data_IF_190833020191
#
_entry.id   IF_190833020191
#
_cell.length_a   1.000
_cell.length_b   1.000
_cell.length_c   1.000
_cell.angle_alpha   90.00
_cell.angle_beta   90.00
_cell.angle_gamma   90.00
#
_symmetry.space_group_name_H-M   'P 1'
#
loop_
_entity.id
_entity.type
_entity.pdbx_description
1 polymer ?
#
# COMPACT_ATOMS: atom_id res chain seq x y z
N UNK A 1 2.54 19.09 3.40
CA UNK A 1 3.40 19.26 3.52
C UNK A 1 3.89 20.38 4.80
N UNK A 2 2.90 20.78 4.77
CA UNK A 2 3.03 22.01 6.45
C UNK A 2 2.96 21.02 7.23
N UNK A 3 1.69 19.88 7.55
CA UNK A 3 1.23 19.32 8.56
C UNK A 3 2.70 18.43 8.84
N UNK A 4 3.11 17.74 7.77
CA UNK A 4 4.50 17.17 8.09
C UNK A 4 5.91 18.07 8.78
N UNK A 5 5.52 18.77 8.44
CA UNK A 5 6.81 19.65 8.94
C UNK A 5 6.73 20.68 10.34
N UNK A 6 5.09 20.72 10.33
CA UNK A 6 4.67 21.72 12.04
C UNK A 6 4.10 20.49 12.77
N UNK A 7 5.07 19.42 12.67
CA UNK A 7 5.18 17.98 13.36
C UNK A 7 6.72 17.69 13.23
N UNK A 8 7.54 18.55 13.05
CA UNK A 8 8.96 18.15 13.04
C UNK A 8 9.51 17.13 12.18
N UNK A 9 8.51 17.51 11.23
CA UNK A 9 9.22 15.25 10.56
C UNK A 9 9.67 16.47 8.67
N UNK A 10 9.88 15.52 7.86
CA UNK A 10 10.13 16.30 6.60
C UNK A 10 9.72 15.38 5.43
N UNK A 11 8.75 16.02 4.56
CA UNK A 11 8.55 15.16 3.16
C UNK A 11 9.19 14.02 2.70
N UNK A 12 8.85 12.76 2.68
CA UNK A 12 10.02 11.66 2.18
C UNK A 12 10.00 11.70 0.82
N UNK A 13 9.31 11.78 -0.13
CA UNK A 13 9.07 11.74 -1.36
C UNK A 13 9.60 13.19 -2.64
N UNK A 14 9.47 14.37 -1.49
CA UNK A 14 9.41 15.62 -2.25
C UNK A 14 11.30 15.67 -2.10
N UNK A 15 11.36 15.50 -3.88
CA UNK A 15 12.97 15.60 -4.00
C UNK A 15 13.58 14.37 -4.24
N UNK A 16 13.13 13.15 -3.66
CA UNK A 16 13.11 11.83 -4.07
C UNK A 16 13.97 11.51 -5.44
N UNK A 17 15.00 11.14 -6.01
CA UNK A 17 14.90 10.78 -7.82
C UNK A 17 13.94 11.74 -8.62
N UNK A 18 13.86 13.44 -7.74
CA UNK A 18 13.28 14.32 -8.73
C UNK A 18 11.68 14.42 -8.43
N UNK A 19 11.03 13.48 -7.70
CA UNK A 19 9.67 13.65 -7.64
C UNK A 19 9.36 14.98 -7.34
N UNK A 20 8.76 15.51 -7.67
CA UNK A 20 7.86 17.06 -7.69
C UNK A 20 7.47 17.62 -6.42
N UNK A 21 6.53 16.54 -5.28
CA UNK A 21 5.62 16.47 -4.98
C UNK A 21 5.85 15.88 -3.50
N UNK A 22 5.19 16.44 -2.16
CA UNK A 22 5.21 15.68 -1.18
C UNK A 22 3.93 14.48 -1.26
N UNK A 23 3.16 14.10 -1.66
CA UNK A 23 2.57 13.34 -1.76
C UNK A 23 2.20 12.43 -3.33
N UNK A 24 2.60 11.15 -3.20
CA UNK A 24 1.60 10.69 -4.76
C UNK A 24 -0.29 10.41 -4.97
N UNK A 25 -0.54 10.98 -5.45
CA UNK A 25 -2.06 11.23 -6.12
C UNK A 25 -2.36 10.22 -6.89
N UNK A 26 -3.22 9.44 -6.83
CA UNK A 26 -3.38 8.32 -8.73
C UNK A 26 -4.76 7.97 -8.61
N UNK A 27 -5.26 8.88 -9.35
CA UNK A 27 -7.04 8.66 -9.24
C UNK A 27 -7.81 7.42 -10.14
N UNK A 28 -8.06 7.00 -9.96
CA UNK A 28 -8.71 5.84 -10.78
C UNK A 28 -7.86 4.85 -11.52
N UNK A 29 -7.75 4.65 -12.84
CA UNK A 29 -6.83 4.02 -13.49
C UNK A 29 -4.98 4.29 -12.99
N UNK A 30 -4.66 5.47 -12.65
CA UNK A 30 -3.73 5.19 -12.16
C UNK A 30 -2.98 4.40 -10.93
N UNK A 31 -2.35 3.65 -10.75
CA UNK A 31 -1.76 2.52 -9.88
C UNK A 31 -1.11 3.66 -8.71
N UNK A 32 0.08 3.98 -9.23
CA UNK A 32 0.80 4.43 -8.12
C UNK A 32 1.85 5.86 -8.78
N UNK A 33 2.15 6.21 -7.83
CA UNK A 33 3.26 7.94 -8.51
C UNK A 33 2.35 8.64 -9.19
N UNK A 34 1.22 8.87 -9.02
CA UNK A 34 0.73 10.30 -9.75
C UNK A 34 1.49 11.37 -9.15
N UNK A 35 1.30 12.60 -10.03
CA UNK A 35 1.35 13.89 -10.09
C UNK A 35 0.60 14.97 -9.27
N UNK A 36 0.29 15.10 -8.36
CA UNK A 36 -0.56 16.12 -7.90
C UNK A 36 -1.01 17.07 -8.77
N UNK A 37 -2.48 17.09 -9.34
CA UNK A 37 -2.63 18.00 -10.75
C UNK A 37 -4.00 18.69 -10.03
N UNK A 38 -4.40 20.24 -10.83
CA UNK A 38 -5.43 20.45 -10.68
C UNK A 38 -6.85 19.87 -11.70
N UNK A 39 -7.46 18.82 -11.23
CA UNK A 39 -8.52 18.55 -11.88
C UNK A 39 -9.10 17.93 -10.86
N UNK A 40 -10.08 18.75 -10.85
CA UNK A 40 -11.38 18.11 -9.62
C UNK A 40 -11.85 16.95 -9.67
N UNK A 41 -11.91 16.28 -8.79
CA UNK A 41 -12.22 15.04 -8.24
C UNK A 41 -14.10 14.81 -8.40
N UNK A 42 -14.35 13.85 -9.06
CA UNK A 42 -15.98 13.79 -9.34
C UNK A 42 -16.75 12.67 -8.59
N UNK A 43 -17.75 13.28 -8.12
CA UNK A 43 -18.52 11.83 -7.64
C UNK A 43 -18.40 10.30 -8.36
N UNK A 44 -17.60 9.10 -7.66
CA UNK A 44 -18.21 8.18 -8.12
C UNK A 44 -16.33 7.33 -8.94
N UNK A 45 -15.13 8.49 -8.29
CA UNK A 45 -14.17 8.38 -8.44
C UNK A 45 -13.38 7.69 -7.30
N UNK A 46 -12.51 6.78 -7.09
CA UNK A 46 -11.41 6.51 -6.38
C UNK A 46 -10.13 7.66 -6.35
N UNK A 47 -9.13 7.53 -5.39
CA UNK A 47 -7.92 8.39 -5.09
C UNK A 47 -7.18 7.50 -4.71
N UNK A 48 -6.06 6.86 -5.01
CA UNK A 48 -4.80 6.55 -3.96
C UNK A 48 -4.27 7.49 -3.45
N UNK A 49 -4.17 7.87 -2.34
CA UNK A 49 -2.77 8.88 -1.58
C UNK A 49 -1.93 7.86 -1.05
N UNK A 50 -0.59 8.28 -1.11
CA UNK A 50 0.49 7.74 -0.44
C UNK A 50 1.11 8.78 -0.11
N UNK A 51 2.15 8.39 0.95
CA UNK A 51 3.03 9.76 1.80
C UNK A 51 4.12 9.12 2.83
N UNK A 52 5.21 9.46 2.37
CA UNK A 52 6.27 9.17 2.51
C UNK A 52 6.94 10.04 4.12
N UNK A 53 7.27 10.01 5.07
CA UNK A 53 7.93 10.93 6.31
C UNK A 53 9.04 10.35 6.31
N UNK A 54 9.87 11.35 6.62
CA UNK A 54 11.12 10.96 7.72
C UNK A 54 10.89 11.91 8.94
N UNK A 55 11.26 11.32 9.57
CA UNK A 55 11.41 11.37 11.16
C UNK A 55 12.30 10.89 11.92
N UNK A 56 12.91 11.78 12.73
CA UNK A 56 14.29 11.31 13.85
C UNK A 56 15.15 10.47 13.18
N UNK A 57 15.50 10.46 11.84
CA UNK A 57 16.13 9.54 11.19
C UNK A 57 15.79 8.24 10.30
N UNK A 58 14.17 8.12 10.50
CA UNK A 58 13.74 7.07 9.98
C UNK A 58 12.42 7.07 9.14
N UNK A 59 11.83 6.40 8.10
CA UNK A 59 11.17 6.60 7.36
C UNK A 59 9.43 5.82 7.48
N UNK A 60 8.74 6.59 7.56
CA UNK A 60 7.27 6.06 7.51
C UNK A 60 6.63 6.14 6.00
N UNK A 61 5.86 5.26 5.75
CA UNK A 61 5.81 4.94 4.71
C UNK A 61 3.80 4.21 4.31
N UNK A 62 2.88 5.07 4.03
CA UNK A 62 1.74 4.46 4.02
C UNK A 62 0.56 5.12 2.80
N UNK A 63 -0.16 4.00 2.49
CA UNK A 63 -0.91 4.58 1.56
C UNK A 63 -2.59 4.29 1.66
N UNK A 64 -3.53 4.55 0.93
CA UNK A 64 -4.70 3.89 1.23
C UNK A 64 -5.74 5.21 -0.12
N UNK A 65 -6.57 4.23 -0.02
CA UNK A 65 -7.17 4.33 -1.81
C UNK A 65 -8.90 5.00 -1.13
N UNK A 66 -9.13 6.33 -1.41
CA UNK A 66 -10.32 6.88 -0.52
C UNK A 66 -11.20 6.50 -2.22
N UNK A 67 -12.64 6.63 -1.84
CA UNK A 67 -13.63 6.72 -2.59
C UNK A 67 -14.10 8.49 -2.33
N UNK A 68 -14.72 8.91 -3.39
CA UNK A 68 -15.60 10.06 -3.94
C UNK A 68 -16.30 10.08 -3.98
N UNK A 69 -17.77 10.00 -2.78
CA UNK A 69 -19.17 10.26 -2.82
C UNK A 69 -19.67 8.45 -3.36
N UNK A 70 -20.27 8.28 -4.34
CA UNK A 70 -20.57 7.14 -4.49
C UNK A 70 -20.10 6.36 -5.85
N UNK A 71 -19.62 5.09 -5.30
CA UNK A 71 -19.02 4.45 -6.06
C UNK A 71 -19.74 3.07 -6.24
N UNK A 72 -19.46 2.24 -7.25
CA UNK A 72 -20.04 1.17 -8.03
C UNK A 72 -19.72 -0.08 -7.21
N UNK A 73 -20.46 -1.35 -6.95
CA UNK A 73 -20.36 -2.35 -6.22
C UNK A 73 -19.20 -2.99 -6.69
N UNK A 74 -18.83 -3.21 -7.92
CA UNK A 74 -17.46 -3.40 -8.44
C UNK A 74 -16.66 -3.07 -8.13
N UNK A 75 -16.87 -1.66 -8.10
CA UNK A 75 -15.27 -0.55 -7.43
C UNK A 75 -15.19 -0.77 -5.77
N UNK A 76 -16.22 -1.02 -5.22
CA UNK A 76 -16.15 -1.28 -3.77
C UNK A 76 -15.61 -3.09 -3.53
N UNK A 77 -16.08 -3.71 -4.03
CA UNK A 77 -15.71 -4.97 -4.16
C UNK A 77 -14.14 -4.95 -4.54
N UNK A 78 -13.34 -4.43 -5.49
CA UNK A 78 -12.29 -4.19 -6.00
C UNK A 78 -11.46 -3.66 -4.37
N UNK A 79 -12.16 -2.39 -3.69
CA UNK A 79 -11.13 -1.87 -2.40
C UNK A 79 -11.69 -2.90 -1.44
N UNK A 80 -12.67 -3.52 -1.36
CA UNK A 80 -12.76 -4.42 0.07
C UNK A 80 -11.50 -5.69 -0.21
N UNK A 81 -11.49 -6.75 -1.41
CA UNK A 81 -10.64 -7.27 -1.62
C UNK A 81 -9.35 -7.06 -1.79
N UNK A 82 -8.56 -5.83 -2.22
CA UNK A 82 -7.14 -5.43 -1.75
C UNK A 82 -7.50 -5.21 -0.45
N UNK A 83 -7.71 -4.58 0.41
CA UNK A 83 -7.29 -4.38 1.43
C UNK A 83 -7.46 -5.59 2.42
N UNK A 84 -8.50 -6.32 2.03
CA UNK A 84 -8.16 -7.84 2.25
C UNK A 84 -6.77 -8.60 2.09
N UNK A 85 -6.61 -8.25 1.11
CA UNK A 85 -5.24 -8.79 0.92
C UNK A 85 -4.13 -8.73 1.19
N UNK A 86 -4.25 -6.67 1.62
CA UNK A 86 -3.02 -6.43 2.37
C UNK A 86 -2.93 -6.97 3.89
N UNK A 87 -3.86 -7.31 4.24
CA UNK A 87 -3.86 -8.19 5.86
C UNK A 87 -3.49 -9.40 5.71
N UNK A 88 -3.98 -10.02 4.84
CA UNK A 88 -3.52 -11.64 4.22
C UNK A 88 -1.93 -11.80 4.40
N UNK A 89 -1.49 -10.52 3.45
CA UNK A 89 0.23 -10.49 3.41
C UNK A 89 0.79 -10.07 4.95
N UNK A 90 0.35 -9.59 5.74
CA UNK A 90 1.07 -8.87 7.05
C UNK A 90 0.59 -10.34 7.71
N UNK A 91 -0.31 -11.03 7.81
CA UNK A 91 -0.37 -12.50 8.73
C UNK A 91 0.74 -13.24 8.19
N UNK A 92 1.07 -13.47 6.93
CA UNK A 92 2.59 -14.29 6.83
C UNK A 92 3.87 -13.69 6.88
N UNK A 93 4.26 -12.06 7.56
CA UNK A 93 4.93 -11.64 8.05
C UNK A 93 5.19 -12.27 9.60
N UNK A 94 5.71 -12.94 9.58
CA UNK A 94 6.19 -14.18 10.62
C UNK A 94 7.18 -15.09 10.92
N UNK A 95 7.63 -15.55 12.04
CA UNK A 95 9.20 -16.09 11.93
C UNK A 95 9.29 -17.56 11.31
N UNK A 96 9.99 -17.99 10.74
CA UNK A 96 10.13 -18.96 9.39
C UNK A 96 9.34 -18.78 8.14
N UNK A 97 8.81 -17.70 7.91
CA UNK A 97 7.99 -17.46 6.67
C UNK A 97 9.46 -16.46 6.04
N UNK A 98 9.06 -16.49 4.92
CA UNK A 98 9.34 -15.67 3.39
C UNK A 98 8.96 -14.75 2.88
N UNK A 99 9.12 -13.90 2.10
CA UNK A 99 9.03 -13.02 1.31
C UNK A 99 7.75 -13.26 0.50
N UNK A 100 8.08 -14.74 -0.54
CA UNK A 100 7.26 -15.50 -1.36
C UNK A 100 5.92 -16.22 -0.71
N UNK A 101 5.98 -16.33 0.95
CA UNK A 101 4.71 -16.30 1.86
C UNK A 101 4.14 -15.21 1.75
N UNK A 102 4.50 -13.71 1.98
CA UNK A 102 3.07 -12.96 1.59
C UNK A 102 3.18 -12.73 0.29
N UNK A 103 3.73 -12.61 -0.90
CA UNK A 103 3.70 -12.34 -2.08
C UNK A 103 2.67 -13.57 -2.85
N UNK A 104 2.43 -14.65 -2.13
CA UNK A 104 1.51 -15.57 -2.66
C UNK A 104 0.25 -15.99 -2.02
N UNK A 105 0.29 -15.17 -0.83
CA UNK A 105 -1.32 -14.89 -0.34
C UNK A 105 -1.97 -13.61 -0.61
N UNK A 106 -1.30 -12.76 -1.13
CA UNK A 106 -1.70 -11.22 -1.97
C UNK A 106 -1.97 -11.75 -3.45
N UNK A 107 -0.99 -12.73 -3.95
CA UNK A 107 -1.46 -12.90 -5.51
C UNK A 107 -2.64 -13.76 -5.68
N UNK A 108 -2.67 -14.70 -4.74
CA UNK A 108 -4.38 -15.72 -4.59
C UNK A 108 -5.14 -15.37 -4.40
N UNK A 109 -5.30 -14.66 -3.57
CA UNK A 109 -6.47 -13.91 -2.50
C UNK A 109 -7.06 -13.13 -4.10
N UNK A 110 -6.15 -11.93 -4.76
CA UNK A 110 -6.76 -11.28 -5.41
C UNK A 110 -7.13 -11.67 -7.01
N UNK A 111 -6.14 -12.54 -7.43
CA UNK A 111 -6.22 -13.75 -8.58
C UNK A 111 -7.83 -14.48 -8.75
N UNK A 112 -8.24 -15.20 -7.42
CA UNK A 112 -8.90 -16.05 -7.38
C UNK A 112 -10.21 -15.11 -7.41
N UNK A 113 -10.32 -13.71 -7.31
CA UNK A 113 -11.83 -12.69 -6.91
C UNK A 113 -11.52 -12.43 -8.58
N UNK A 114 -10.74 -12.65 -9.62
CA UNK A 114 -10.49 -12.42 -11.00
C UNK A 114 -9.76 -10.68 -11.22
N UNK A 115 -9.03 -10.28 -10.46
CA UNK A 115 -8.42 -8.95 -10.06
C UNK A 115 -7.10 -9.58 -10.79
N UNK A 116 -6.29 -8.41 -11.21
CA UNK A 116 -4.83 -8.46 -11.83
C UNK A 116 -3.60 -7.88 -10.57
N UNK A 117 -2.62 -8.57 -10.52
CA UNK A 117 -2.19 -8.62 -9.15
C UNK A 117 -0.33 -7.64 -10.05
N UNK A 118 0.16 -6.11 -9.88
CA UNK A 118 0.66 -5.42 -10.95
C UNK A 118 2.18 -6.25 -10.07
N UNK A 119 3.03 -6.19 -11.28
CA UNK A 119 4.52 -6.69 -10.70
C UNK A 119 5.64 -6.37 -11.29
N UNK A 120 5.49 -4.97 -11.85
CA UNK A 120 6.90 -4.39 -12.48
C UNK A 120 7.14 -3.41 -11.20
N UNK A 121 6.04 -3.23 -10.08
CA UNK A 121 6.40 -2.43 -8.48
C UNK A 121 6.20 -3.24 -7.20
N UNK A 122 7.08 -3.68 -6.32
CA UNK A 122 7.12 -4.03 -5.01
C UNK A 122 7.14 -3.01 -4.14
N UNK A 123 6.84 -4.09 -2.90
CA UNK A 123 7.28 -3.42 -1.42
C UNK A 123 8.33 -3.48 -1.34
N UNK A 124 8.69 -2.92 0.38
CA UNK A 124 9.98 -2.96 0.19
C UNK A 124 10.95 -2.80 2.06
N UNK A 125 11.61 -3.24 2.14
CA UNK A 125 12.29 -2.87 3.30
C UNK A 125 12.26 -1.53 3.77
N UNK A 126 12.43 -0.69 4.82
CA UNK A 126 12.48 0.52 5.53
C UNK A 126 13.07 0.59 6.63
N UNK A 127 14.03 2.01 6.32
CA UNK A 127 14.36 2.50 7.83
C UNK A 127 15.22 3.61 8.24
N UNK A 128 16.25 3.59 7.45
CA UNK A 128 16.87 4.79 7.33
C UNK A 128 16.77 5.25 6.45
N UNK A 129 16.84 4.56 4.62
CA UNK A 129 16.33 4.89 3.60
C UNK A 129 15.02 4.53 3.55
N UNK A 130 13.89 4.89 2.51
CA UNK A 130 12.75 4.63 2.06
C UNK A 130 12.55 3.72 1.53
N UNK A 131 13.63 3.15 0.32
CA UNK A 131 13.81 1.77 0.03
C UNK A 131 15.36 1.26 0.28
N UNK A 132 15.02 0.08 0.86
CA UNK A 132 15.84 -1.17 2.09
C UNK A 132 15.54 -2.76 1.59
N UNK A 133 16.80 -3.28 1.21
CA UNK A 133 16.50 -4.79 1.23
C UNK A 133 15.48 -5.44 2.32
N UNK A 134 14.61 -6.23 1.98
CA UNK A 134 14.20 -6.90 0.83
C UNK A 134 13.67 -6.21 -0.10
N UNK A 135 13.00 -6.55 -1.84
CA UNK A 135 11.86 -6.32 -2.31
C UNK A 135 10.79 -7.03 -1.66
N UNK A 136 9.40 -6.51 -1.66
CA UNK A 136 8.20 -7.62 -0.97
C UNK A 136 6.98 -7.52 -2.16
N UNK A 137 7.46 -8.19 -3.22
CA UNK A 137 6.28 -8.23 -4.35
C UNK A 137 5.42 -8.72 -4.07
N UNK A 138 4.39 -8.11 -4.40
CA UNK A 138 2.58 -8.93 -4.48
C UNK A 138 2.59 -9.98 -5.02
N UNK A 139 3.26 -10.83 -5.92
CA UNK A 139 3.44 -12.02 -6.55
C UNK A 139 4.00 -12.83 -6.47
N UNK A 140 4.50 -14.04 -6.54
CA UNK A 140 5.58 -14.83 -6.29
C UNK A 140 5.04 -16.50 -5.95
N UNK A 141 5.91 -17.27 -5.51
CA UNK A 141 5.94 -18.41 -4.51
C UNK A 141 6.34 -18.98 -3.35
N UNK A 142 4.87 -19.33 -2.57
CA UNK A 142 5.20 -19.40 -1.35
C UNK A 142 6.56 -20.59 -1.12
N UNK A 143 7.34 -19.84 -0.33
CA UNK A 143 8.45 -20.37 0.80
C UNK A 143 9.40 -20.18 0.16
N UNK A 144 9.66 -18.94 -1.11
CA UNK A 144 10.76 -18.43 -1.17
C UNK A 144 11.17 -16.90 -1.00
N UNK A 145 12.13 -16.54 -1.82
CA UNK A 145 12.83 -15.70 -1.30
C UNK A 145 13.51 -15.19 0.04
N UNK A 146 13.93 -14.08 0.21
CA UNK A 146 14.72 -14.11 1.71
C UNK A 146 13.67 -14.16 3.47
N UNK A 147 14.39 -14.70 3.91
CA UNK A 147 13.55 -14.79 5.14
C UNK A 147 13.73 -13.99 6.21
N UNK A 148 11.79 -14.18 6.65
CA UNK A 148 12.15 -12.71 7.90
C UNK A 148 12.80 -13.14 9.05
N UNK A 149 13.53 -11.79 9.72
CA UNK A 149 13.92 -11.91 10.70
C UNK A 149 13.47 -11.17 12.00
N UNK A 150 13.72 -11.12 13.01
CA UNK A 150 12.97 -10.29 13.81
C UNK A 150 14.25 -8.63 13.59
N UNK A 151 13.29 -7.80 14.22
CA UNK A 151 13.80 -6.65 14.15
C UNK A 151 13.69 -6.16 12.43
N UNK A 152 13.52 -6.99 11.49
CA UNK A 152 12.92 -6.46 9.91
C UNK A 152 12.20 -5.66 9.89
N UNK A 153 11.94 -4.15 9.09
CA UNK A 153 10.61 -3.37 9.16
C UNK A 153 10.87 -3.50 7.19
N UNK A 154 9.36 -3.41 7.09
CA UNK A 154 8.90 -3.76 5.50
C UNK A 154 7.93 -2.51 5.41
N UNK A 155 7.35 -2.19 4.34
CA UNK A 155 6.46 -2.13 3.42
C UNK A 155 5.60 -3.37 2.82
N UNK A 156 4.14 -3.35 2.79
CA UNK A 156 3.63 -4.45 2.62
C UNK A 156 2.46 -3.44 1.86
N UNK A 157 2.55 -3.64 0.59
CA UNK A 157 2.12 -2.54 -0.66
C UNK A 157 0.79 -3.11 -1.67
N UNK A 158 0.15 -3.97 -1.69
CA UNK A 158 -0.74 -4.54 -2.98
C UNK A 158 -1.12 -3.18 -3.38
N UNK A 159 -1.01 -3.74 -4.81
CA UNK A 159 -1.34 -3.01 -6.16
C UNK A 159 -2.47 -3.95 -6.85
N UNK A 160 -3.44 -3.17 -6.91
CA UNK A 160 -4.54 -4.53 -7.34
C UNK A 160 -5.18 -3.49 -8.41
N UNK A 161 -5.44 -3.92 -9.39
CA UNK A 161 -6.27 -4.00 -10.87
C UNK A 161 -7.34 -4.49 -11.07
N UNK A 162 -8.13 -3.74 -11.30
CA UNK A 162 -9.83 -4.32 -11.62
C UNK A 162 -9.52 -5.37 -13.19
N UNK A 163 -8.64 -4.91 -14.01
CA UNK A 163 -8.39 -6.09 -14.93
C UNK A 163 -7.08 -6.55 -15.25
N UNK A 164 -6.50 -6.28 -15.78
CA UNK A 164 -5.02 -6.92 -16.16
C UNK A 164 -4.05 -6.79 -15.17
N UNK A 165 -2.91 -7.21 -15.04
CA UNK A 165 -1.97 -6.80 -14.20
C UNK A 165 -1.05 -5.87 -14.49
N UNK A 166 -1.51 -5.76 -16.10
CA UNK A 166 -0.33 -5.00 -17.00
C UNK A 166 -0.42 -3.34 -16.68
N UNK A 167 0.56 -2.69 -16.72
CA UNK A 167 0.76 -1.25 -16.48
C UNK A 167 1.67 -0.17 -17.54
N UNK A 168 1.22 0.90 -17.42
CA UNK A 168 2.31 1.67 -18.51
C UNK A 168 2.88 2.69 -17.97
N UNK A 169 3.71 2.93 -18.02
CA UNK A 169 4.95 4.30 -17.43
C UNK A 169 4.59 4.92 -18.53
N UNK A 170 4.46 6.71 -17.66
CA UNK A 170 4.16 8.01 -18.55
C UNK A 170 5.18 8.42 -18.55
N UNK A 171 5.27 9.41 -19.57
CA UNK A 171 6.18 10.37 -20.28
C UNK A 171 6.65 11.51 -19.09
N UNK A 172 5.96 12.04 -17.99
CA UNK A 172 6.23 12.46 -16.80
C UNK A 172 6.91 11.72 -16.48
N UNK A 173 7.89 10.91 -16.46
CA UNK A 173 8.71 9.67 -15.72
C UNK A 173 8.25 9.32 -14.31
N UNK A 174 6.96 9.14 -13.71
CA UNK A 174 6.42 9.39 -12.81
C UNK A 174 5.31 8.17 -12.62
N UNK A 175 3.93 8.83 -13.13
CA UNK A 175 2.55 8.06 -13.12
C UNK A 175 2.66 6.49 -13.93
N UNK A 176 2.66 5.69 -12.82
CA UNK A 176 1.73 4.22 -13.58
C UNK A 176 0.63 4.18 -13.25
N UNK A 177 -0.16 3.95 -15.05
CA UNK A 177 -1.51 3.72 -14.84
C UNK A 177 -1.77 1.93 -15.31
N UNK A 178 -2.37 1.61 -15.24
CA UNK A 178 -3.21 -0.01 -15.68
C UNK A 178 -3.21 0.22 -17.47
N UNK A 179 -3.02 -0.23 -18.10
CA UNK A 179 -2.74 -0.56 -19.56
C UNK A 179 -4.19 -0.77 -20.32
N UNK A 180 -5.00 -1.42 -19.57
CA UNK A 180 -6.88 -0.94 -19.81
C UNK A 180 -7.41 -0.27 -19.46
N UNK A 181 -7.17 0.93 -18.88
CA UNK A 181 -7.47 2.18 -17.97
C UNK A 181 -8.61 1.65 -17.20
N UNK A 182 -8.62 0.61 -16.60
CA UNK A 182 -9.65 -0.14 -16.33
C UNK A 182 -9.28 0.55 -14.05
N UNK A 183 -10.06 1.04 -13.32
CA UNK A 183 -9.82 1.14 -11.92
C UNK A 183 -8.39 0.48 -10.70
N UNK A 184 -7.25 1.06 -10.58
CA UNK A 184 -6.58 0.31 -9.61
C UNK A 184 -6.07 0.95 -8.17
N UNK A 185 -6.34 0.07 -7.18
CA UNK A 185 -6.54 0.65 -5.71
C UNK A 185 -4.91 -0.07 -4.97
N UNK A 186 -4.54 0.79 -4.02
CA UNK A 186 -3.27 0.48 -3.46
C UNK A 186 -3.56 1.02 -1.78
N UNK A 187 -3.06 0.03 -0.80
CA UNK A 187 -3.09 0.06 0.21
C UNK A 187 -1.70 -0.36 0.89
N UNK A 188 -1.35 0.03 2.30
CA UNK A 188 -0.02 -0.29 2.18
C UNK A 188 0.12 0.33 3.97
N UNK A 189 0.88 -1.08 4.47
CA UNK A 189 1.72 -0.82 6.11
C UNK A 189 2.55 -0.96 5.90
N UNK A 190 3.29 0.03 6.93
CA UNK A 190 5.08 -0.26 7.42
C UNK A 190 4.61 -1.53 8.54
N UNK A 191 5.34 -2.58 8.86
CA UNK A 191 5.04 -3.74 9.34
C UNK A 191 6.48 -3.80 9.96
N UNK A 192 6.99 -4.31 11.15
CA UNK A 192 8.04 -4.58 12.09
C UNK A 192 7.51 -6.35 12.60
N UNK A 193 8.79 -6.69 12.59
CA UNK A 193 8.92 -8.12 13.29
C UNK A 193 9.48 -7.88 14.76
N UNK A 194 8.44 -8.18 15.63
CA UNK A 194 8.86 -7.98 17.03
C UNK A 194 8.48 -9.34 17.55
N UNK A 195 9.56 -10.23 18.43
CA UNK A 195 9.24 -11.58 18.75
C UNK A 195 9.14 -12.59 17.76
N UNK A 196 9.24 -12.50 16.59
CA UNK A 196 8.75 -13.66 15.10
C UNK A 196 7.21 -12.77 15.55
N UNK A 197 6.54 -12.30 15.99
CA UNK A 197 5.08 -11.98 14.86
C UNK A 197 5.27 -10.50 14.17
N UNK A 198 4.13 -10.17 13.01
CA UNK A 198 3.97 -8.66 12.50
C UNK A 198 3.80 -7.67 13.76
N UNK A 199 3.79 -6.55 13.92
CA UNK A 199 3.69 -5.43 14.69
C UNK A 199 3.52 -4.19 13.78
N UNK A 200 2.32 -3.93 13.21
CA UNK A 200 1.94 -3.01 12.25
C UNK A 200 2.46 -1.53 12.71
N UNK A 201 3.07 -0.67 11.98
CA UNK A 201 3.77 0.42 12.27
C UNK A 201 3.04 1.89 11.76
N UNK A 202 2.21 1.39 11.11
CA UNK A 202 0.96 2.55 10.16
C UNK A 202 -0.35 2.08 10.82
N UNK A 203 -1.78 2.81 10.68
CA UNK A 203 -2.73 2.66 10.94
C UNK A 203 -3.71 3.49 10.17
N UNK A 204 -4.70 3.03 10.16
CA UNK A 204 -6.13 3.37 9.37
C UNK A 204 -7.13 4.06 9.72
N UNK A 205 -7.40 3.71 11.30
CA UNK A 205 -7.78 4.34 12.22
C UNK A 205 -8.00 6.20 12.19
N UNK A 206 -7.11 6.38 11.84
CA UNK A 206 -7.37 7.94 11.61
C UNK A 206 -8.16 8.01 10.70
N UNK A 207 -8.39 7.72 9.23
CA UNK A 207 -8.97 7.46 8.13
C UNK A 207 -10.11 7.25 8.86
N UNK A 208 -10.65 6.21 9.13
CA UNK A 208 -11.80 6.18 9.56
C UNK A 208 -12.72 6.52 10.61
N UNK A 209 -11.96 7.28 11.42
CA UNK A 209 -12.64 8.47 12.34
C UNK A 209 -13.12 9.43 11.51
N UNK A 210 -12.25 9.78 10.60
CA UNK A 210 -12.03 11.43 9.79
C UNK A 210 -13.65 10.91 8.98
N UNK A 211 -13.66 9.64 8.30
CA UNK A 211 -14.55 9.25 7.59
C UNK A 211 -15.70 8.78 7.80
N UNK A 212 -15.99 8.71 9.30
CA UNK A 212 -16.80 8.79 10.30
C UNK A 212 -17.61 6.84 10.05
N UNK A 213 -16.74 6.01 9.41
CA UNK A 213 -16.45 4.63 9.02
C UNK A 213 -16.41 3.89 10.35
N UNK A 214 -17.43 3.04 11.23
CA UNK A 214 -17.71 2.05 12.21
C UNK A 214 -16.58 1.44 11.50
N UNK A 215 -15.50 1.14 12.65
CA UNK A 215 -14.63 0.19 12.46
C UNK A 215 -15.54 -1.20 12.63
N UNK A 216 -15.86 -1.67 11.61
CA UNK A 216 -16.53 -3.21 11.51
C UNK A 216 -15.43 -3.97 12.37
N UNK A 217 -15.84 -4.98 13.26
CA UNK A 217 -14.92 -5.71 14.17
C UNK A 217 -14.57 -7.03 13.76
N UNK A 218 -15.14 -6.92 12.33
CA UNK A 218 -14.78 -7.96 11.15
C UNK A 218 -13.71 -7.36 10.24
N UNK A 219 -13.79 -5.80 9.76
CA UNK A 219 -12.67 -5.66 9.52
C UNK A 219 -11.37 -5.30 10.47
N UNK A 220 -11.48 -5.34 11.77
CA UNK A 220 -10.51 -4.86 12.56
C UNK A 220 -9.70 -6.15 12.19
N UNK A 221 -8.87 -5.78 11.71
CA UNK A 221 -7.54 -6.81 12.35
C UNK A 221 -6.95 -6.23 13.57
N UNK A 222 -7.82 -7.16 14.32
CA UNK A 222 -7.70 -6.38 16.08
C UNK A 222 -6.30 -6.73 16.07
N UNK A 223 -5.30 -5.80 16.26
CA UNK A 223 -3.91 -5.59 17.28
C UNK A 223 -3.67 -6.50 18.30
N UNK A 224 -4.88 -6.85 18.95
CA UNK A 224 -5.13 -7.94 20.27
C UNK A 224 -5.00 -9.41 19.66
N UNK A 225 -5.43 -9.64 17.83
CA UNK A 225 -4.72 -11.17 17.81
C UNK A 225 -4.17 -11.46 17.01
N UNK A 226 -3.01 -10.72 16.17
CA UNK A 226 -1.35 -10.39 16.45
C UNK A 226 -0.71 -10.80 17.41
N UNK A 227 -0.99 -10.28 18.63
CA UNK A 227 -0.08 -10.21 19.77
C UNK A 227 -0.56 -11.47 20.87
N UNK A 228 -1.30 -12.39 20.80
CA UNK A 228 -1.81 -13.71 21.52
C UNK A 228 -1.55 -14.78 20.63
#
# INVERSE_FOLDING_TARGET
EEFIRDNDAEPGFLGMYDFPNTLCVSPNYEVVHGIPNKKPLQDGDIISIDCGVLKNGFYGDHAYTFKIGEITTEIQKLLDTALESLYLGIREFKEGNRVGDISSAIQNHNESNGYGVVRELVGHGLGKDLHESPEIPNFGKKGNGKKFVNGMVIAIEPMINMGTEKVNFLSDGWTVETADKLPSVHFEHDVAMIDGKPLLLSTFDFIYDALGIKSNEENEFKWNEISN
#
